data_IF_970443017237
#
_entry.id   IF_970443017237
#
_cell.length_a   1.000
_cell.length_b   1.000
_cell.length_c   1.000
_cell.angle_alpha   90.00
_cell.angle_beta   90.00
_cell.angle_gamma   90.00
#
_symmetry.space_group_name_H-M   'P 1'
#
loop_
_entity.id
_entity.type
_entity.pdbx_description
1 polymer ?
#
# COMPACT_ATOMS: atom_id res chain seq x y z
N UNK A 1 -0.21 16.05 31.32
CA UNK A 1 -0.03 15.64 29.88
C UNK A 1 1.17 15.42 29.70
N UNK A 2 1.58 14.40 29.12
CA UNK A 2 2.56 13.87 28.07
C UNK A 2 2.26 14.41 27.00
N UNK A 3 3.64 15.38 26.15
CA UNK A 3 3.21 15.63 25.09
C UNK A 3 2.89 14.61 24.21
N UNK A 4 1.90 14.74 22.87
CA UNK A 4 1.42 13.88 22.31
C UNK A 4 2.70 13.36 21.59
N UNK A 5 3.00 12.33 20.94
CA UNK A 5 4.51 12.29 20.55
C UNK A 5 4.22 12.07 18.69
N UNK A 6 4.66 13.30 18.26
CA UNK A 6 4.12 13.51 16.56
C UNK A 6 4.42 11.85 15.43
N UNK A 7 3.95 11.54 15.07
CA UNK A 7 3.56 10.54 13.92
C UNK A 7 3.69 10.88 12.62
N UNK A 8 4.36 10.08 11.52
CA UNK A 8 4.52 10.46 10.31
C UNK A 8 2.95 11.07 9.84
N UNK A 9 1.96 10.28 9.98
CA UNK A 9 0.69 10.96 9.43
C UNK A 9 0.32 12.40 10.34
N UNK A 10 1.37 12.85 11.18
CA UNK A 10 0.88 14.67 11.77
C UNK A 10 1.79 15.09 10.69
N UNK A 11 2.81 14.70 10.06
CA UNK A 11 3.48 15.60 9.27
C UNK A 11 2.87 15.22 7.58
N UNK A 12 2.27 14.30 7.74
CA UNK A 12 1.55 14.09 6.30
C UNK A 12 0.77 14.76 6.19
N UNK A 13 -0.50 15.29 7.13
CA UNK A 13 -1.35 15.97 7.63
C UNK A 13 -0.91 17.73 7.41
N UNK A 14 0.05 18.11 7.81
CA UNK A 14 1.02 19.27 7.68
C UNK A 14 1.67 19.76 5.98
N UNK A 15 1.83 18.69 5.42
CA UNK A 15 2.55 18.66 3.90
C UNK A 15 1.26 18.89 3.18
N UNK A 16 0.24 18.66 3.19
CA UNK A 16 -0.91 18.60 2.55
C UNK A 16 -1.28 19.50 2.36
N UNK A 17 -1.30 20.12 3.67
CA UNK A 17 -1.88 21.93 3.63
C UNK A 17 -0.98 22.93 2.78
N UNK A 18 0.12 22.65 2.65
CA UNK A 18 1.86 23.47 2.50
C UNK A 18 2.65 22.70 2.16
N UNK A 19 3.39 22.78 0.97
CA UNK A 19 5.08 22.70 1.31
C UNK A 19 5.56 23.00 2.42
N UNK A 20 7.02 22.24 3.12
CA UNK A 20 7.61 22.58 4.02
C UNK A 20 8.90 22.39 3.53
N UNK A 21 10.00 23.02 4.02
CA UNK A 21 11.79 23.07 3.94
C UNK A 21 11.95 21.70 3.89
N UNK A 22 12.77 21.77 3.30
CA UNK A 22 13.33 20.22 3.49
C UNK A 22 14.30 19.93 4.99
N UNK A 23 14.83 20.95 5.22
CA UNK A 23 15.43 20.70 6.38
C UNK A 23 14.06 20.84 7.63
N UNK A 24 13.31 21.45 7.10
CA UNK A 24 12.00 21.19 8.78
C UNK A 24 11.33 20.11 8.78
N UNK A 25 11.34 19.70 7.11
CA UNK A 25 11.16 18.00 7.32
C UNK A 25 11.69 16.95 8.07
N UNK A 26 13.14 16.89 7.75
CA UNK A 26 14.17 15.99 8.39
C UNK A 26 14.09 16.28 9.95
N UNK A 27 13.81 17.65 10.12
CA UNK A 27 14.21 18.02 12.10
C UNK A 27 12.37 17.57 12.42
N UNK A 28 11.13 17.04 11.79
CA UNK A 28 10.11 16.60 12.30
C UNK A 28 10.04 14.84 11.84
N UNK A 29 11.04 14.30 11.42
CA UNK A 29 11.41 13.04 10.88
C UNK A 29 12.06 12.72 12.16
N UNK A 30 12.82 13.43 12.63
CA UNK A 30 13.88 12.99 13.40
C UNK A 30 13.00 13.23 14.70
N UNK A 31 11.61 13.68 15.43
CA UNK A 31 10.57 13.72 16.58
C UNK A 31 9.59 12.73 16.89
N UNK A 32 9.32 11.83 15.30
CA UNK A 32 8.61 11.50 14.96
C UNK A 32 8.50 9.59 16.28
N UNK A 33 7.82 9.11 16.88
CA UNK A 33 7.76 8.15 17.58
C UNK A 33 7.82 6.61 16.41
N UNK A 34 6.89 6.81 15.21
CA UNK A 34 6.83 5.39 14.33
C UNK A 34 7.75 5.65 13.26
N UNK A 35 9.13 6.36 13.57
CA UNK A 35 10.80 6.01 12.70
C UNK A 35 11.10 4.63 12.81
N UNK A 36 11.45 4.22 11.69
CA UNK A 36 12.35 2.78 11.35
C UNK A 36 14.08 3.15 11.95
N UNK A 37 14.50 4.58 11.51
CA UNK A 37 15.77 4.74 11.62
C UNK A 37 16.16 6.16 12.43
N UNK A 38 16.92 6.28 13.29
CA UNK A 38 17.15 7.18 13.63
C UNK A 38 18.16 8.79 12.82
N UNK A 39 18.48 7.99 12.07
CA UNK A 39 18.99 9.75 10.70
C UNK A 39 17.61 9.50 10.28
N UNK A 40 17.51 11.15 10.52
CA UNK A 40 16.44 10.99 9.43
C UNK A 40 16.33 11.29 8.10
N UNK A 41 17.78 11.29 7.33
CA UNK A 41 17.69 11.20 5.53
C UNK A 41 17.17 10.03 5.28
N UNK A 42 17.82 9.08 5.88
CA UNK A 42 17.75 7.47 5.84
C UNK A 42 16.34 6.93 6.04
N UNK A 43 15.55 7.87 7.02
CA UNK A 43 13.97 7.71 7.17
C UNK A 43 13.28 8.31 5.85
N UNK A 44 13.77 9.74 5.69
CA UNK A 44 13.20 10.29 4.24
C UNK A 44 13.36 9.03 3.06
N UNK A 45 14.77 8.44 2.53
CA UNK A 45 15.04 7.51 1.61
C UNK A 45 14.50 6.47 1.38
N UNK A 46 13.61 6.08 2.53
CA UNK A 46 12.95 4.94 2.82
C UNK A 46 11.45 5.46 2.77
N UNK A 47 11.07 5.99 3.14
CA UNK A 47 9.56 6.45 2.55
C UNK A 47 9.77 6.54 1.15
N UNK A 48 10.58 6.87 0.53
CA UNK A 48 10.68 6.91 -0.92
C UNK A 48 10.95 6.20 -1.82
N UNK A 49 11.87 4.56 -1.55
CA UNK A 49 11.97 3.76 -1.53
C UNK A 49 10.58 2.68 -1.40
N UNK A 50 9.88 3.11 -0.56
CA UNK A 50 8.68 2.16 -0.44
C UNK A 50 7.55 3.07 -0.81
N UNK A 51 7.88 4.25 -1.70
CA UNK A 51 6.58 4.66 -2.90
C UNK A 51 5.66 5.37 -2.01
N UNK A 52 6.17 6.11 -0.95
CA UNK A 52 5.42 7.07 -0.13
C UNK A 52 5.80 8.56 -1.26
N UNK A 53 4.40 9.32 -1.75
CA UNK A 53 4.46 9.77 -2.81
C UNK A 53 4.66 11.63 -2.39
N UNK A 54 6.47 11.42 -1.62
CA UNK A 54 6.82 12.74 -1.53
C UNK A 54 7.75 13.15 -2.75
N UNK A 55 7.66 14.30 -3.27
CA UNK A 55 8.56 15.12 -4.36
C UNK A 55 9.27 16.36 -3.79
N UNK A 56 10.67 16.74 -3.74
CA UNK A 56 10.91 18.14 -3.59
C UNK A 56 11.67 18.98 -4.51
N UNK A 57 10.72 19.72 -4.84
CA UNK A 57 10.88 20.96 -5.65
C UNK A 57 11.62 22.35 -4.81
N UNK A 58 12.24 22.90 -5.24
CA UNK A 58 13.28 24.41 -4.93
C UNK A 58 13.49 23.86 -3.16
N UNK A 59 13.78 23.20 -2.99
CA UNK A 59 14.10 22.44 -1.23
C UNK A 59 13.08 22.79 -0.62
N UNK A 60 11.64 22.24 -1.24
CA UNK A 60 10.45 22.13 -0.07
C UNK A 60 9.83 20.90 -1.09
N UNK A 61 9.66 20.04 0.34
CA UNK A 61 8.75 18.99 0.51
C UNK A 61 7.31 19.16 0.03
N UNK A 62 6.77 18.60 -0.32
CA UNK A 62 5.38 18.60 -1.07
C UNK A 62 4.77 16.83 -0.74
N UNK A 63 3.61 16.64 -0.95
CA UNK A 63 2.71 15.61 -1.52
C UNK A 63 2.58 15.57 -3.01
N UNK A 64 2.89 14.94 -3.70
CA UNK A 64 3.03 14.60 -5.10
C UNK A 64 1.31 14.72 -5.94
N UNK A 65 0.95 14.04 -5.28
CA UNK A 65 -0.85 13.35 -5.20
C UNK A 65 -1.57 14.56 -4.71
N UNK A 66 -1.17 15.82 -3.80
CA UNK A 66 -2.32 17.38 -4.23
C UNK A 66 -1.20 18.02 -5.11
N UNK A 67 -0.80 18.13 -5.80
CA UNK A 67 -0.11 18.58 -7.17
C UNK A 67 -1.11 18.31 -8.25
N UNK A 68 -1.23 16.94 -8.41
CA UNK A 68 -1.95 16.23 -9.45
C UNK A 68 -3.17 16.14 -9.19
N UNK A 69 -4.09 16.80 -10.35
CA UNK A 69 -5.35 16.45 -10.74
C UNK A 69 -5.82 15.31 -10.38
N UNK A 70 -6.83 14.96 -9.11
CA UNK A 70 -7.92 13.24 -9.02
C UNK A 70 -8.05 12.67 -10.76
N UNK A 71 -8.06 13.65 -11.79
CA UNK A 71 -8.64 12.84 -13.04
C UNK A 71 -7.27 12.06 -13.98
N UNK A 72 -5.92 12.68 -13.00
CA UNK A 72 -4.75 12.55 -14.07
C UNK A 72 -3.80 11.62 -13.16
N UNK A 73 -4.87 11.41 -11.81
CA UNK A 73 -4.29 10.30 -10.27
C UNK A 73 -4.43 8.72 -11.15
N UNK A 74 -3.32 7.84 -10.70
CA UNK A 74 -3.72 6.73 -10.90
C UNK A 74 -4.38 6.32 -9.81
N UNK A 75 -5.56 5.36 -9.60
CA UNK A 75 -6.20 4.85 -8.26
C UNK A 75 -5.74 3.21 -8.32
N UNK A 76 -5.33 2.83 -7.50
CA UNK A 76 -5.06 0.92 -7.52
C UNK A 76 -6.15 0.42 -6.39
N UNK A 77 -7.39 -0.01 -6.66
CA UNK A 77 -8.31 -0.41 -5.61
C UNK A 77 -8.11 -1.81 -5.62
N UNK A 78 -7.48 -1.73 -4.11
CA UNK A 78 -7.51 -3.71 -3.96
C UNK A 78 -8.42 -4.61 -2.58
N UNK A 79 -8.79 -5.51 -3.02
CA UNK A 79 -9.28 -6.64 -2.49
C UNK A 79 -8.91 -7.72 -2.04
N UNK A 80 -9.10 -8.30 -1.12
CA UNK A 80 -8.41 -9.29 -0.84
C UNK A 80 -9.47 -10.52 0.16
N UNK A 81 -9.76 -11.75 -0.10
CA UNK A 81 -9.97 -12.75 0.55
C UNK A 81 -9.18 -13.54 1.57
N UNK A 82 -9.93 -13.71 3.10
CA UNK A 82 -9.17 -14.97 3.31
C UNK A 82 -9.72 -16.25 3.68
N UNK A 83 -9.01 -17.33 4.61
CA UNK A 83 -9.89 -18.32 5.14
C UNK A 83 -10.23 -18.15 7.14
N UNK A 84 -10.03 -17.15 6.85
CA UNK A 84 -10.13 -16.40 8.76
C UNK A 84 -9.40 -15.55 8.78
N UNK A 85 -9.72 -14.50 10.04
CA UNK A 85 -9.59 -13.69 10.40
C UNK A 85 -8.06 -13.30 11.43
N UNK A 86 -7.16 -14.35 11.62
CA UNK A 86 -5.75 -14.29 12.49
C UNK A 86 -4.76 -14.49 11.43
N UNK A 87 -4.13 -14.44 11.04
CA UNK A 87 -2.58 -15.29 10.77
C UNK A 87 -2.40 -16.22 11.72
N UNK A 88 -2.19 -15.24 13.14
CA UNK A 88 -1.83 -16.32 14.17
C UNK A 88 -2.30 -17.53 14.41
N UNK A 89 -3.81 -17.87 13.84
CA UNK A 89 -4.39 -18.95 13.65
C UNK A 89 -4.42 -19.83 12.42
N UNK A 90 -2.97 -19.77 11.55
CA UNK A 90 -2.87 -20.68 10.62
C UNK A 90 -3.90 -19.48 9.56
N UNK A 91 -4.66 -18.53 9.58
CA UNK A 91 -5.52 -18.05 8.48
C UNK A 91 -4.38 -17.37 7.61
N UNK A 92 -4.75 -17.34 6.35
CA UNK A 92 -3.71 -16.67 5.04
C UNK A 92 -4.93 -16.37 4.22
N UNK A 93 -4.31 -15.32 2.83
CA UNK A 93 -5.14 -14.73 1.95
C UNK A 93 -5.35 -15.64 1.19
N UNK A 94 -6.91 -15.84 0.55
CA UNK A 94 -6.93 -17.17 -0.48
C UNK A 94 -7.28 -16.51 -2.23
N UNK A 95 -7.37 -15.31 -1.97
CA UNK A 95 -7.51 -14.70 -3.27
C UNK A 95 -6.95 -13.08 -3.01
N UNK A 96 -6.24 -12.63 -4.26
CA UNK A 96 -5.78 -10.92 -4.42
C UNK A 96 -6.72 -10.35 -6.00
N UNK A 97 -7.41 -9.84 -5.38
CA UNK A 97 -7.68 -8.93 -6.75
C UNK A 97 -7.59 -7.29 -6.45
N UNK A 98 -7.19 -6.87 -7.98
CA UNK A 98 -7.01 -5.47 -7.66
C UNK A 98 -7.11 -4.81 -9.08
N UNK A 99 -7.77 -3.18 -8.78
CA UNK A 99 -8.08 -2.99 -10.29
C UNK A 99 -7.33 -1.55 -10.67
N UNK A 100 -6.86 -1.32 -11.64
CA UNK A 100 -6.02 -0.17 -12.13
C UNK A 100 -7.23 1.19 -12.85
N UNK A 101 -7.33 2.06 -11.94
CA UNK A 101 -8.19 2.95 -12.41
C UNK A 101 -7.77 4.45 -12.71
N UNK A 102 -8.21 5.26 -13.76
CA UNK A 102 -7.81 6.52 -13.86
C UNK A 102 -8.97 7.16 -14.82
N UNK A 103 -9.33 8.55 -14.60
CA UNK A 103 -10.15 8.96 -14.90
C UNK A 103 -11.16 8.37 -16.18
N UNK A 104 -11.91 7.83 -15.13
CA UNK A 104 -13.06 7.22 -15.68
C UNK A 104 -12.92 5.56 -16.55
N UNK A 105 -11.80 4.82 -16.32
CA UNK A 105 -11.40 4.29 -17.40
C UNK A 105 -10.79 2.96 -16.12
N UNK A 106 -10.84 1.81 -16.57
CA UNK A 106 -10.13 1.15 -16.15
C UNK A 106 -9.10 0.79 -16.72
N UNK A 107 -7.97 0.54 -16.33
CA UNK A 107 -6.40 0.56 -17.08
C UNK A 107 -5.96 -0.87 -17.08
N UNK A 108 -5.74 -1.25 -15.84
CA UNK A 108 -5.58 -3.14 -15.84
C UNK A 108 -6.28 -3.68 -15.08
N UNK A 109 -6.33 -4.82 -14.33
CA UNK A 109 -6.91 -5.76 -13.51
C UNK A 109 -5.69 -7.09 -13.14
N UNK A 110 -6.15 -7.23 -11.40
CA UNK A 110 -5.08 -8.71 -11.50
C UNK A 110 -6.08 -9.10 -10.66
N UNK A 111 -5.76 -10.16 -10.41
CA UNK A 111 -6.86 -11.26 -10.20
C UNK A 111 -6.16 -12.57 -10.04
N UNK A 112 -6.14 -12.65 -8.64
CA UNK A 112 -5.24 -14.61 -8.20
C UNK A 112 -5.53 -15.30 -7.37
N UNK A 113 -6.20 -16.54 -6.64
CA UNK A 113 -6.10 -17.35 -5.87
C UNK A 113 -4.69 -17.50 -5.52
N UNK A 114 -4.96 -17.70 -4.03
CA UNK A 114 -3.66 -18.47 -3.35
C UNK A 114 -4.00 -19.57 -3.03
N UNK A 115 -2.80 -20.73 -2.94
CA UNK A 115 -2.88 -22.06 -2.18
C UNK A 115 -3.26 -21.87 -0.89
N UNK A 116 -4.27 -23.00 -0.38
CA UNK A 116 -4.56 -23.37 0.80
C UNK A 116 -5.14 -24.37 1.13
N UNK A 117 -4.49 -25.23 2.14
CA UNK A 117 -4.71 -26.46 2.36
C UNK A 117 -5.77 -27.04 3.15
N UNK A 118 -6.87 -25.66 3.57
CA UNK A 118 -8.13 -26.12 4.31
C UNK A 118 -9.09 -24.13 3.76
N UNK A 119 -10.24 -24.41 3.69
CA UNK A 119 -11.13 -23.45 3.68
C UNK A 119 -12.19 -23.54 4.32
N UNK A 120 -13.12 -22.88 5.39
CA UNK A 120 -14.00 -23.29 6.25
C UNK A 120 -15.59 -22.95 5.00
N UNK A 121 -16.42 -24.01 5.48
CA UNK A 121 -17.12 -24.29 4.70
C UNK A 121 -17.92 -22.84 4.04
N UNK A 122 -18.67 -22.19 5.65
CA UNK A 122 -19.01 -20.79 5.32
C UNK A 122 -18.03 -19.66 4.88
N UNK A 123 -16.76 -19.73 4.73
CA UNK A 123 -16.26 -18.60 3.57
C UNK A 123 -16.35 -19.32 2.70
N UNK A 124 -16.14 -20.78 1.67
CA UNK A 124 -17.09 -21.21 0.71
C UNK A 124 -18.19 -20.37 0.17
N UNK A 125 -19.51 -20.59 0.71
CA UNK A 125 -20.69 -20.02 0.61
C UNK A 125 -20.84 -18.46 0.42
N UNK A 126 -19.36 -17.91 1.01
CA UNK A 126 -19.84 -16.12 1.19
C UNK A 126 -18.49 -15.93 -0.06
N UNK A 127 -17.67 -16.56 -0.21
CA UNK A 127 -17.12 -16.22 -0.95
C UNK A 127 -17.02 -16.75 -2.67
N UNK A 128 -17.69 -18.09 -2.75
CA UNK A 128 -17.50 -18.76 -3.78
C UNK A 128 -15.97 -19.46 -4.73
N UNK A 129 -15.48 -19.33 -3.63
CA UNK A 129 -14.02 -20.02 -3.83
C UNK A 129 -14.27 -21.46 -2.52
N UNK A 130 -13.89 -22.48 -3.69
CA UNK A 130 -13.43 -23.77 -3.36
C UNK A 130 -12.57 -24.73 -3.14
N UNK A 131 -12.18 -25.38 -2.38
CA UNK A 131 -11.21 -25.98 -1.93
C UNK A 131 -10.20 -26.51 -2.79
N UNK A 132 -10.69 -27.01 -3.59
CA UNK A 132 -10.02 -27.70 -5.14
C UNK A 132 -9.71 -26.76 -6.19
N UNK A 133 -9.98 -25.33 -5.92
CA UNK A 133 -10.06 -23.86 -6.31
C UNK A 133 -8.17 -23.62 -5.81
N UNK A 134 -8.20 -23.68 -4.49
CA UNK A 134 -7.37 -23.52 -3.88
C UNK A 134 -6.28 -24.36 -3.90
N UNK A 135 -5.89 -25.56 -4.55
CA UNK A 135 -5.58 -26.54 -4.24
C UNK A 135 -4.21 -26.38 -5.33
N UNK A 136 -4.87 -26.04 -6.54
CA UNK A 136 -4.29 -25.71 -8.06
C UNK A 136 -3.74 -24.26 -8.02
N UNK A 137 -3.85 -23.43 -6.95
CA UNK A 137 -3.28 -22.31 -6.83
C UNK A 137 -1.96 -21.59 -7.21
N UNK A 138 -1.24 -20.93 -7.25
CA UNK A 138 0.09 -20.50 -6.85
C UNK A 138 0.14 -20.48 -5.32
N UNK A 139 1.78 -19.77 -4.77
CA UNK A 139 1.92 -20.10 -3.82
C UNK A 139 1.54 -18.57 -3.22
N UNK A 140 1.53 -17.80 -2.45
CA UNK A 140 1.06 -16.57 -2.02
C UNK A 140 2.62 -15.92 -2.24
N UNK A 141 3.24 -16.46 -2.14
CA UNK A 141 5.21 -15.68 -2.39
C UNK A 141 5.21 -15.33 -4.38
N UNK A 142 4.70 -16.41 -4.99
CA UNK A 142 4.30 -16.13 -6.31
C UNK A 142 3.60 -14.74 -6.45
N UNK A 143 2.48 -15.22 -6.26
CA UNK A 143 0.87 -14.25 -6.05
C UNK A 143 1.56 -12.34 -6.20
N UNK A 144 2.52 -12.58 -4.93
CA UNK A 144 2.51 -11.22 -4.14
C UNK A 144 3.52 -10.53 -4.80
N UNK A 145 4.87 -11.41 -5.55
CA UNK A 145 5.77 -11.03 -6.70
C UNK A 145 4.90 -10.66 -7.83
N UNK A 146 4.11 -11.26 -8.40
CA UNK A 146 3.44 -10.57 -9.83
C UNK A 146 2.00 -9.67 -9.31
N UNK A 147 1.80 -9.35 -8.06
CA UNK A 147 0.72 -8.30 -7.64
C UNK A 147 2.01 -7.26 -7.61
N UNK A 148 3.79 -7.37 -7.00
CA UNK A 148 4.22 -5.80 -7.07
C UNK A 148 4.76 -5.27 -8.42
N UNK A 149 4.52 -6.77 -9.39
CA UNK A 149 5.21 -6.36 -10.67
C UNK A 149 3.87 -5.54 -11.52
N UNK A 150 2.70 -6.04 -11.42
CA UNK A 150 1.40 -5.21 -11.41
C UNK A 150 1.38 -3.70 -11.02
N UNK A 151 1.73 -3.06 -9.48
CA UNK A 151 1.64 -2.05 -9.18
C UNK A 151 2.70 -1.68 -9.70
N UNK A 152 3.99 -2.05 -10.00
CA UNK A 152 5.01 -1.07 -11.03
C UNK A 152 4.76 -0.67 -12.10
N UNK A 153 4.11 -1.61 -13.09
CA UNK A 153 4.02 -1.50 -14.52
C UNK A 153 3.21 -0.52 -14.14
N UNK A 154 3.66 0.75 -14.83
CA UNK A 154 2.84 2.29 -15.18
C UNK A 154 2.36 2.33 -16.75
N UNK A 155 2.94 0.99 -17.82
CA UNK A 155 2.59 0.54 -19.20
C UNK A 155 0.96 0.42 -19.26
N UNK A 156 0.24 1.45 -19.18
CA UNK A 156 -1.15 1.14 -19.86
C UNK A 156 -1.01 0.41 -21.48
N UNK A 157 -1.78 -0.34 -21.69
CA UNK A 157 -2.25 -1.26 -22.54
C UNK A 157 -3.30 -0.71 -23.54
#
# INVERSE_FOLDING_TARGET
LKPQKQTLLDIVRRIKKEPIEFSEFLDLLENISDKFYENSELEFELLLINGFPLDIKDDFVYLRTTKTPICEQTFCFVDIETNGGSPKNGHQIIELGAVKYKNGQILDKFDSLVFAKEIPIYIQEVTNISLDMLQTAPRLEKVLKEFKEFLENNNTK
#
